data_IF_651375055207
#
_entry.id   IF_651375055207
#
_cell.length_a   1.000
_cell.length_b   1.000
_cell.length_c   1.000
_cell.angle_alpha   90.00
_cell.angle_beta   90.00
_cell.angle_gamma   90.00
#
_symmetry.space_group_name_H-M   'P 1'
#
loop_
_entity.id
_entity.type
_entity.pdbx_description
1 polymer ?
#
# COMPACT_ATOMS: atom_id res chain seq x y z
N UNK A 1 22.79 -16.03 13.71
CA UNK A 1 21.79 -16.34 14.61
C UNK A 1 20.44 -15.80 15.04
N UNK A 2 20.89 -14.31 14.72
CA UNK A 2 19.87 -13.22 15.28
C UNK A 2 19.01 -12.88 13.94
N UNK A 3 19.03 -13.38 12.69
CA UNK A 3 18.18 -13.59 11.51
C UNK A 3 16.15 -13.74 11.83
N UNK A 4 16.96 -15.65 12.84
CA UNK A 4 15.59 -16.09 12.73
C UNK A 4 14.50 -15.47 13.35
N UNK A 5 15.03 -15.22 14.79
CA UNK A 5 13.91 -14.76 15.88
C UNK A 5 13.62 -13.55 15.05
N UNK A 6 13.95 -12.78 14.50
CA UNK A 6 13.16 -11.71 13.91
C UNK A 6 11.96 -11.93 13.01
N UNK A 7 12.85 -12.96 11.94
CA UNK A 7 11.12 -13.78 11.23
C UNK A 7 10.00 -14.66 11.74
N UNK A 8 10.66 -15.20 13.42
CA UNK A 8 9.25 -15.92 13.97
C UNK A 8 9.05 -14.80 14.73
N UNK A 9 9.17 -14.06 14.92
CA UNK A 9 8.36 -12.90 15.83
C UNK A 9 7.70 -11.97 15.06
N UNK A 10 7.98 -11.62 13.87
CA UNK A 10 7.18 -10.95 12.84
C UNK A 10 5.80 -12.00 12.07
N UNK A 11 5.89 -13.25 11.87
CA UNK A 11 5.28 -13.83 11.87
C UNK A 11 4.21 -14.61 12.78
N UNK A 12 4.35 -14.12 14.20
CA UNK A 12 3.90 -14.86 15.54
C UNK A 12 2.90 -13.33 15.76
N UNK A 13 3.91 -12.19 15.59
CA UNK A 13 2.63 -11.07 15.21
C UNK A 13 1.80 -10.46 14.23
N UNK A 14 1.86 -11.34 13.23
CA UNK A 14 0.81 -11.77 12.25
C UNK A 14 -0.31 -12.37 12.41
N UNK A 15 0.07 -13.85 12.77
CA UNK A 15 -0.93 -14.49 13.40
C UNK A 15 -1.80 -14.47 14.63
N UNK A 16 -0.92 -13.27 15.73
CA UNK A 16 -1.90 -12.70 16.54
C UNK A 16 -2.59 -11.78 16.11
N UNK A 17 -2.61 -10.76 14.81
CA UNK A 17 -3.09 -9.89 14.34
C UNK A 17 -4.53 -10.27 13.90
N UNK A 18 -3.96 -11.38 13.09
CA UNK A 18 -5.10 -12.18 12.19
C UNK A 18 -6.15 -12.50 13.00
N UNK A 19 -5.98 -13.76 14.07
CA UNK A 19 -6.61 -14.41 15.28
C UNK A 19 -7.02 -12.94 15.62
N UNK A 20 -7.26 -11.68 16.23
CA UNK A 20 -7.80 -10.33 16.53
C UNK A 20 -8.75 -9.95 15.76
N UNK A 21 -8.34 -10.24 14.42
CA UNK A 21 -9.52 -9.25 13.29
C UNK A 21 -10.69 -10.86 13.09
N UNK A 22 -10.20 -11.78 13.49
CA UNK A 22 -11.08 -13.02 13.19
C UNK A 22 -12.05 -13.24 13.89
N UNK A 23 -11.41 -13.09 15.24
CA UNK A 23 -12.64 -13.10 16.37
C UNK A 23 -13.93 -11.88 16.47
N UNK A 24 -13.17 -10.47 15.99
CA UNK A 24 -13.98 -9.29 15.87
C UNK A 24 -14.72 -9.16 15.24
N UNK A 25 -14.69 -9.57 13.85
CA UNK A 25 -15.53 -10.21 12.56
C UNK A 25 -16.74 -11.13 12.98
N UNK A 26 -16.37 -12.40 14.20
CA UNK A 26 -17.36 -12.94 14.66
C UNK A 26 -18.68 -12.70 15.78
N UNK A 27 -17.71 -11.06 16.39
CA UNK A 27 -18.61 -10.33 17.33
C UNK A 27 -18.00 -10.12 18.43
N UNK A 28 -17.10 -10.48 18.56
CA UNK A 28 -15.93 -10.20 19.84
C UNK A 28 -15.56 -8.78 19.99
N UNK A 29 -16.24 -7.82 20.27
CA UNK A 29 -15.81 -6.34 20.23
C UNK A 29 -14.90 -5.84 21.40
N UNK A 30 -13.62 -7.06 22.09
CA UNK A 30 -12.55 -6.84 22.76
C UNK A 30 -11.81 -7.56 21.97
N UNK A 31 -11.76 -8.33 21.19
CA UNK A 31 -10.88 -8.84 20.51
C UNK A 31 -10.86 -7.85 19.24
N UNK A 32 -12.00 -6.87 18.66
CA UNK A 32 -11.69 -6.04 17.85
C UNK A 32 -10.63 -4.58 18.04
N UNK A 33 -11.69 -4.27 19.58
CA UNK A 33 -10.52 -3.03 20.21
C UNK A 33 -9.16 -3.16 20.37
N UNK A 34 -8.70 -4.48 20.15
CA UNK A 34 -7.02 -4.74 20.94
C UNK A 34 -6.42 -4.94 19.22
N UNK A 35 -7.48 -5.47 18.36
CA UNK A 35 -6.83 -5.79 16.85
C UNK A 35 -6.83 -4.37 16.47
N UNK A 36 -7.94 -3.21 16.69
CA UNK A 36 -7.76 -1.69 16.32
C UNK A 36 -6.56 -0.93 16.83
N UNK A 37 -6.42 -1.44 18.50
CA UNK A 37 -5.44 -0.77 19.14
C UNK A 37 -3.53 -1.30 18.64
N UNK A 38 -3.36 -2.58 18.54
CA UNK A 38 -2.17 -2.67 18.13
C UNK A 38 -1.77 -2.60 16.45
N UNK A 39 -3.08 -2.41 15.58
CA UNK A 39 -3.06 -1.78 14.49
C UNK A 39 -2.44 -0.09 14.20
N UNK A 40 -3.05 0.41 15.26
CA UNK A 40 -3.04 2.00 14.95
C UNK A 40 -1.19 2.26 15.56
N UNK A 41 -0.74 1.44 16.21
CA UNK A 41 0.67 1.67 16.06
C UNK A 41 1.64 1.20 15.12
N UNK A 42 1.02 -0.25 14.61
CA UNK A 42 1.80 -0.26 13.07
C UNK A 42 1.64 0.49 12.35
N UNK A 43 0.34 0.92 12.41
CA UNK A 43 0.20 2.27 11.38
C UNK A 43 0.90 3.57 11.71
N UNK A 44 0.55 4.17 12.60
CA UNK A 44 1.37 5.45 13.00
C UNK A 44 2.94 5.08 13.05
N UNK A 45 3.53 3.46 12.96
CA UNK A 45 5.04 3.81 12.54
C UNK A 45 5.10 3.69 11.10
N UNK A 46 4.50 3.17 10.31
CA UNK A 46 4.20 3.36 8.89
C UNK A 46 4.18 4.52 8.25
N UNK A 47 3.27 5.73 8.92
CA UNK A 47 2.48 6.86 8.45
C UNK A 47 3.98 7.83 9.01
N UNK A 48 4.35 7.48 9.92
CA UNK A 48 5.80 8.80 10.77
C UNK A 48 6.95 8.66 9.78
N UNK A 49 7.33 7.56 8.95
CA UNK A 49 8.45 7.34 8.02
C UNK A 49 7.74 8.45 6.66
N UNK A 50 6.57 8.57 6.13
CA UNK A 50 5.88 9.74 5.09
C UNK A 50 5.75 10.92 5.33
N UNK A 51 5.36 11.31 6.45
CA UNK A 51 4.61 12.35 6.82
C UNK A 51 5.40 13.33 8.22
N UNK A 52 4.89 14.48 8.09
CA UNK A 52 5.32 15.15 9.39
C UNK A 52 4.24 15.18 10.31
N UNK A 53 4.64 15.49 11.47
CA UNK A 53 3.80 15.55 12.67
C UNK A 53 2.97 17.11 11.85
N UNK A 54 2.08 17.49 12.01
CA UNK A 54 0.97 16.94 12.83
C UNK A 54 -0.18 15.54 11.33
N UNK A 55 0.01 15.91 10.46
CA UNK A 55 -0.67 14.85 9.88
C UNK A 55 -1.00 13.78 9.51
N UNK A 56 0.11 13.06 10.84
CA UNK A 56 0.09 11.87 10.74
C UNK A 56 -1.05 10.95 11.32
N UNK A 57 -1.91 11.92 12.18
CA UNK A 57 -3.18 11.65 13.45
C UNK A 57 -4.05 11.47 12.99
N UNK A 58 -4.25 12.56 11.94
CA UNK A 58 -5.39 12.59 11.01
C UNK A 58 -5.66 11.27 9.91
N UNK A 59 -4.42 11.34 9.56
CA UNK A 59 -4.34 10.21 8.16
C UNK A 59 -4.61 8.56 8.64
N UNK A 60 -3.57 8.69 10.07
CA UNK A 60 -3.90 7.39 10.89
C UNK A 60 -5.73 7.36 11.14
N UNK A 61 -6.20 8.16 11.79
CA UNK A 61 -7.99 8.08 12.10
C UNK A 61 -8.66 7.87 10.88
N UNK A 62 -8.25 8.17 9.69
CA UNK A 62 -8.75 8.03 8.20
C UNK A 62 -8.50 6.74 7.79
N UNK A 63 -7.16 5.99 7.98
CA UNK A 63 -6.81 5.21 7.84
C UNK A 63 -7.53 3.96 8.23
N UNK A 64 -7.71 4.03 9.39
CA UNK A 64 -8.57 2.87 10.92
C UNK A 64 -9.57 3.18 10.25
N UNK A 65 -10.68 3.93 10.11
CA UNK A 65 -11.87 3.91 9.89
C UNK A 65 -12.47 3.32 8.20
N UNK A 66 -11.63 3.61 7.22
CA UNK A 66 -10.89 2.86 6.00
C UNK A 66 -11.24 1.29 6.38
N UNK A 67 -10.28 0.61 7.17
CA UNK A 67 -10.11 -0.84 7.60
C UNK A 67 -11.60 -0.92 8.05
N UNK A 68 -12.09 -0.13 8.60
CA UNK A 68 -13.19 -0.52 10.10
C UNK A 68 -14.32 -0.69 9.07
N UNK A 69 -14.11 -0.05 7.76
CA UNK A 69 -15.51 -0.19 6.89
C UNK A 69 -15.19 -1.41 5.83
N UNK A 70 -13.74 -1.44 5.58
CA UNK A 70 -13.53 -2.76 4.39
C UNK A 70 -13.51 -3.99 5.35
N UNK A 71 -13.89 -4.15 6.49
CA UNK A 71 -13.22 -5.10 7.24
C UNK A 71 -13.96 -6.44 6.68
N UNK A 72 -15.29 -6.42 6.14
CA UNK A 72 -15.99 -7.36 5.26
C UNK A 72 -15.43 -7.98 4.11
N UNK A 73 -14.16 -7.13 3.30
CA UNK A 73 -13.95 -7.50 2.33
C UNK A 73 -12.19 -8.15 2.70
N UNK A 74 -11.62 -8.83 4.21
CA UNK A 74 -10.74 -9.39 4.30
C UNK A 74 -10.69 -10.83 4.12
N UNK A 75 -10.26 -11.27 3.69
CA UNK A 75 -9.43 -12.58 3.42
C UNK A 75 -8.82 -13.30 4.19
N UNK A 76 -8.97 -14.79 4.78
CA UNK A 76 -8.00 -15.25 5.83
C UNK A 76 -6.51 -16.05 5.70
N UNK A 77 -6.53 -15.73 4.21
CA UNK A 77 -5.72 -16.79 2.95
C UNK A 77 -4.47 -15.31 3.25
N UNK A 78 -4.74 -14.14 3.07
CA UNK A 78 -3.75 -13.06 2.66
C UNK A 78 -3.09 -12.63 4.56
N UNK A 79 -2.22 -12.15 4.51
CA UNK A 79 -1.95 -11.58 5.52
C UNK A 79 -2.47 -10.25 6.13
N UNK A 80 -2.57 -10.31 7.45
CA UNK A 80 -3.63 -8.75 7.75
C UNK A 80 -3.06 -7.58 7.35
N UNK A 81 -1.19 -7.84 8.24
CA UNK A 81 -0.69 -6.70 7.59
C UNK A 81 -0.39 -5.81 6.16
N UNK A 82 -0.24 -6.86 5.38
CA UNK A 82 -0.57 -6.40 3.59
C UNK A 82 -1.81 -5.88 3.54
N UNK A 83 -3.13 -6.22 3.36
CA UNK A 83 -4.74 -6.03 3.28
C UNK A 83 -4.45 -4.75 3.97
N UNK A 84 -4.12 -4.25 5.23
CA UNK A 84 -3.75 -3.24 5.88
C UNK A 84 -3.48 -1.86 5.22
N UNK A 85 -1.87 -2.65 4.93
CA UNK A 85 -0.92 -1.69 4.10
C UNK A 85 -1.39 -1.42 2.60
N UNK A 86 -2.48 -2.17 2.27
CA UNK A 86 -2.89 -1.74 0.72
C UNK A 86 -3.83 -0.29 0.67
N UNK A 87 -5.02 -0.71 1.96
CA UNK A 87 -5.87 0.54 2.24
C UNK A 87 -4.69 1.43 2.70
N UNK A 88 -4.14 1.83 3.73
CA UNK A 88 -3.43 2.87 4.11
C UNK A 88 -2.57 3.60 3.17
N UNK A 89 -1.86 2.62 2.24
CA UNK A 89 -0.71 3.40 0.79
C UNK A 89 -2.32 3.90 0.23
N UNK A 90 -3.39 3.44 0.29
CA UNK A 90 -4.18 3.95 -1.08
C UNK A 90 -4.80 5.84 -0.18
N UNK A 91 -4.84 5.37 1.00
CA UNK A 91 -5.09 6.68 1.95
C UNK A 91 -4.24 7.75 1.72
N UNK A 92 -3.18 7.43 2.22
CA UNK A 92 -1.62 7.96 1.67
C UNK A 92 -1.37 8.76 0.17
N UNK A 93 -1.43 8.03 -0.86
CA UNK A 93 -1.63 8.72 -1.89
C UNK A 93 -2.78 9.93 -1.88
N UNK A 94 -4.31 9.74 -1.78
CA UNK A 94 -5.30 10.71 -1.51
C UNK A 94 -4.58 11.51 -0.89
N UNK A 95 -4.29 11.55 -0.12
CA UNK A 95 -3.95 12.95 1.05
C UNK A 95 -2.38 13.89 0.00
N UNK A 96 -1.76 13.06 -0.51
CA UNK A 96 -0.87 13.63 -1.45
C UNK A 96 -1.41 14.32 -2.44
N UNK A 97 -2.27 13.83 -3.17
CA UNK A 97 -2.89 14.37 -4.17
C UNK A 97 -3.83 15.45 -3.90
N UNK A 98 -4.39 15.15 -2.66
CA UNK A 98 -5.05 16.64 -1.69
C UNK A 98 -4.18 17.79 -1.39
N UNK A 99 -2.98 17.38 -1.28
CA UNK A 99 -1.89 18.52 -0.82
C UNK A 99 -1.18 19.28 -2.27
N UNK A 100 -0.73 18.43 -3.61
CA UNK A 100 -0.75 18.38 -4.53
C UNK A 100 -1.13 19.45 -4.95
N UNK A 101 -3.06 19.82 -5.58
CA UNK A 101 -3.84 20.34 -5.58
C UNK A 101 -3.96 21.34 -5.19
N UNK A 102 -4.10 21.50 -3.67
CA UNK A 102 -4.03 22.63 -2.80
C UNK A 102 -3.02 23.63 -2.59
N UNK A 103 -1.27 22.89 -3.07
CA UNK A 103 -0.16 23.65 -3.68
C UNK A 103 -0.01 24.32 -4.99
N UNK A 104 -0.34 23.26 -6.01
CA UNK A 104 -0.51 24.23 -7.25
C UNK A 104 -1.83 24.94 -7.19
N UNK A 105 -2.92 25.60 -6.54
CA UNK A 105 -3.53 26.45 -6.47
C UNK A 105 -3.18 27.49 -5.85
N UNK A 106 -1.71 27.73 -4.96
CA UNK A 106 -1.21 28.36 -4.18
C UNK A 106 -0.07 28.98 -4.57
N UNK A 107 1.13 27.77 -5.21
CA UNK A 107 2.17 28.67 -5.80
C UNK A 107 2.57 27.42 -6.59
N UNK A 108 3.16 27.65 -7.62
CA UNK A 108 3.99 27.05 -8.70
C UNK A 108 5.42 26.61 -8.67
N UNK A 109 5.71 26.61 -7.74
CA UNK A 109 7.43 25.95 -7.51
C UNK A 109 7.33 25.41 -6.19
N UNK A 110 6.92 24.41 -5.71
CA UNK A 110 7.73 23.28 -4.81
C UNK A 110 8.55 22.11 -4.87
N UNK A 111 9.50 21.79 -5.42
CA UNK A 111 10.38 20.96 -5.20
C UNK A 111 10.18 19.99 -3.74
N UNK A 112 8.98 18.94 -4.21
CA UNK A 112 9.44 17.67 -3.00
C UNK A 112 9.42 16.77 -3.44
N UNK A 113 11.03 16.40 -4.24
CA UNK A 113 11.42 14.79 -4.77
C UNK A 113 12.70 14.45 -3.46
N UNK A 114 12.79 15.33 -2.05
CA UNK A 114 13.80 14.97 -1.85
C UNK A 114 13.47 14.35 -0.10
N UNK A 115 12.33 13.56 0.26
CA UNK A 115 12.58 13.12 1.05
C UNK A 115 11.99 11.18 1.48
N UNK A 116 12.87 10.70 0.73
CA UNK A 116 13.22 9.52 -0.04
C UNK A 116 14.39 8.91 0.37
N UNK A 117 15.30 9.48 0.97
CA UNK A 117 17.00 9.26 0.48
C UNK A 117 17.69 8.80 1.49
N UNK A 118 17.29 8.09 2.54
CA UNK A 118 17.70 7.03 3.52
C UNK A 118 17.94 5.78 4.04
N UNK A 119 17.24 4.85 3.02
CA UNK A 119 17.16 3.14 3.28
C UNK A 119 18.00 2.88 1.80
N UNK A 120 18.94 3.12 1.53
CA UNK A 120 19.45 3.38 -0.26
C UNK A 120 20.07 2.35 -1.30
N UNK A 121 20.25 1.13 -0.40
CA UNK A 121 20.91 0.30 -1.79
C UNK A 121 20.09 -1.04 -1.68
N UNK A 122 19.22 -1.42 -0.79
CA UNK A 122 18.61 -2.50 -1.01
C UNK A 122 16.73 -1.91 -1.49
N UNK A 123 16.48 -0.62 -1.39
CA UNK A 123 14.86 0.03 -2.22
C UNK A 123 15.38 -0.03 -3.83
N UNK A 124 16.46 0.78 -3.82
CA UNK A 124 17.19 0.84 -5.66
C UNK A 124 17.43 -0.39 -6.00
N UNK A 125 18.16 -1.64 -5.35
CA UNK A 125 18.10 -3.14 -5.87
C UNK A 125 16.65 -3.86 -6.21
N UNK A 126 15.85 -3.40 -5.53
CA UNK A 126 14.49 -3.65 -5.53
C UNK A 126 13.66 -2.60 -6.93
N UNK A 127 13.97 -1.70 -6.22
CA UNK A 127 13.55 -0.51 -7.40
C UNK A 127 13.84 -1.23 -9.20
N UNK A 128 15.17 -1.53 -9.44
CA UNK A 128 15.93 -1.88 -10.35
C UNK A 128 15.29 -3.23 -10.97
N UNK A 129 15.28 -3.72 -10.30
CA UNK A 129 14.49 -5.24 -10.18
C UNK A 129 13.20 -5.05 -10.56
N UNK A 130 12.13 -4.64 -9.91
CA UNK A 130 10.94 -3.82 -9.81
C UNK A 130 10.44 -3.33 -11.98
N UNK A 131 11.75 -2.99 -12.44
CA UNK A 131 11.47 -1.92 -13.18
C UNK A 131 11.97 -3.20 -14.50
N UNK A 132 12.48 -4.21 -14.43
CA UNK A 132 13.08 -5.19 -15.26
C UNK A 132 11.82 -5.75 -15.38
N UNK A 133 11.14 -6.43 -14.34
CA UNK A 133 10.02 -7.07 -14.55
C UNK A 133 8.61 -6.68 -14.94
N UNK A 134 8.40 -5.39 -14.84
CA UNK A 134 7.80 -4.38 -15.49
C UNK A 134 8.06 -4.13 -17.27
N UNK A 135 9.14 -4.39 -16.92
CA UNK A 135 9.82 -4.82 -19.01
C UNK A 135 9.25 -5.62 -19.43
N UNK A 136 8.95 -6.89 -18.53
CA UNK A 136 8.69 -8.04 -19.30
C UNK A 136 6.66 -7.92 -19.92
N UNK A 137 6.09 -7.19 -19.30
CA UNK A 137 5.00 -6.93 -19.31
C UNK A 137 5.05 -6.18 -20.71
N UNK A 138 3.12 -6.76 -21.34
CA UNK A 138 2.97 -5.63 -22.31
C UNK A 138 2.29 -4.37 -22.10
N UNK A 139 2.24 -3.55 -22.56
CA UNK A 139 2.17 -1.55 -22.32
C UNK A 139 0.98 -1.99 -21.96
N UNK A 140 -0.15 -2.66 -22.43
CA UNK A 140 -1.44 -3.01 -21.59
C UNK A 140 -1.46 -2.55 -20.35
N UNK A 141 -0.78 -3.72 -19.78
CA UNK A 141 -0.67 -4.06 -18.45
C UNK A 141 0.59 -3.29 -17.69
N UNK A 142 1.71 -2.88 -18.03
CA UNK A 142 2.96 -2.19 -18.01
C UNK A 142 2.64 -1.00 -17.27
N UNK A 143 1.70 -0.18 -18.41
CA UNK A 143 1.40 1.24 -18.17
C UNK A 143 0.55 1.17 -16.92
N UNK A 144 -0.64 0.67 -16.77
CA UNK A 144 -1.59 0.32 -15.89
C UNK A 144 -0.99 0.86 -14.59
N UNK A 145 -0.15 -0.63 -14.18
CA UNK A 145 0.57 -0.95 -13.43
C UNK A 145 1.31 -0.01 -12.40
N UNK A 146 2.08 0.80 -13.37
CA UNK A 146 2.70 1.81 -13.28
C UNK A 146 2.10 3.17 -12.71
N UNK A 147 1.05 3.59 -13.54
CA UNK A 147 0.51 4.56 -12.95
C UNK A 147 -0.35 4.58 -12.11
N UNK A 148 -1.14 3.48 -11.66
CA UNK A 148 -1.84 2.96 -10.69
C UNK A 148 -1.33 2.48 -9.55
N UNK A 149 -0.48 1.97 -9.77
CA UNK A 149 0.28 1.35 -8.02
C UNK A 149 1.83 2.26 -7.73
N UNK A 150 2.17 2.65 -8.61
CA UNK A 150 3.77 3.10 -8.27
C UNK A 150 3.26 4.86 -8.45
N UNK A 151 2.65 5.75 -9.46
CA UNK A 151 2.44 6.98 -9.23
C UNK A 151 1.41 7.08 -8.32
N UNK A 152 0.49 6.55 -8.31
CA UNK A 152 -0.59 6.65 -7.47
C UNK A 152 -1.95 7.11 -7.96
N UNK A 153 -1.94 7.02 -9.34
CA UNK A 153 -3.03 7.56 -10.29
C UNK A 153 -4.24 6.93 -10.12
N UNK A 154 -5.09 7.66 -9.95
CA UNK A 154 -6.87 7.18 -10.04
C UNK A 154 -6.98 6.55 -11.85
N UNK A 155 -7.38 5.83 -11.65
CA UNK A 155 -8.05 4.59 -12.91
C UNK A 155 -8.58 5.58 -13.76
N UNK A 156 -9.36 6.66 -13.52
CA UNK A 156 -9.78 7.39 -14.14
C UNK A 156 -8.48 8.47 -15.30
N UNK A 157 -8.00 9.12 -14.25
CA UNK A 157 -6.35 9.78 -14.30
C UNK A 157 -5.64 8.65 -15.35
N UNK A 158 -5.44 7.48 -15.52
CA UNK A 158 -4.83 6.53 -16.06
C UNK A 158 -5.48 6.15 -16.99
N UNK A 159 -6.96 6.37 -17.09
CA UNK A 159 -7.25 6.17 -18.71
C UNK A 159 -7.05 7.24 -19.35
N UNK A 160 -7.15 8.47 -19.15
CA UNK A 160 -7.26 9.69 -19.24
C UNK A 160 -5.65 9.78 -20.18
N UNK A 161 -4.52 9.57 -19.14
CA UNK A 161 -3.33 9.50 -19.97
C UNK A 161 -2.82 8.48 -20.51
N UNK A 162 -3.07 7.38 -20.91
CA UNK A 162 -3.29 5.52 -21.26
C UNK A 162 -3.92 6.14 -22.82
N UNK A 163 -4.40 6.44 -22.87
CA UNK A 163 -5.60 6.40 -23.86
C UNK A 163 -6.51 5.10 -23.30
N UNK A 164 -6.46 4.45 -22.48
CA UNK A 164 -7.68 2.93 -22.26
C UNK A 164 -8.98 3.21 -21.59
N UNK A 165 -9.72 2.50 -21.83
CA UNK A 165 -10.81 2.48 -20.88
C UNK A 165 -10.97 2.23 -19.24
N UNK A 166 -11.36 3.22 -18.54
CA UNK A 166 -11.39 2.77 -16.73
C UNK A 166 -11.40 0.88 -16.92
N UNK A 167 -12.14 0.49 -18.08
CA UNK A 167 -12.58 -0.96 -17.44
C UNK A 167 -11.15 -2.05 -18.04
N UNK A 168 -10.69 -1.08 -19.21
CA UNK A 168 -9.07 -1.53 -19.84
C UNK A 168 -7.70 -1.33 -18.37
N UNK A 169 -8.19 -0.27 -17.68
CA UNK A 169 -7.31 0.04 -17.09
C UNK A 169 -6.82 -1.13 -15.55
N UNK A 170 -8.25 -1.23 -15.07
CA UNK A 170 -8.19 -2.38 -13.94
C UNK A 170 -8.50 -3.50 -14.51
N UNK A 171 -8.48 -4.08 -15.72
CA UNK A 171 -8.02 -5.40 -15.94
C UNK A 171 -6.68 -5.67 -16.54
N UNK A 172 -6.03 -4.41 -16.95
CA UNK A 172 -4.25 -4.38 -17.11
C UNK A 172 -3.49 -4.28 -15.88
N UNK A 173 -4.15 -3.41 -15.06
CA UNK A 173 -3.84 -3.97 -13.17
C UNK A 173 -3.64 -5.30 -12.80
N UNK A 174 -4.92 -5.85 -13.14
CA UNK A 174 -5.29 -6.98 -12.62
C UNK A 174 -4.33 -8.06 -13.56
N UNK A 175 -4.40 -8.15 -14.55
CA UNK A 175 -3.73 -8.90 -15.05
C UNK A 175 -1.67 -9.22 -15.34
N UNK A 176 -1.37 -7.55 -15.04
CA UNK A 176 -0.57 -7.49 -14.95
C UNK A 176 0.53 -8.06 -13.96
N UNK A 177 -0.55 -7.92 -12.64
CA UNK A 177 -0.03 -8.24 -11.10
C UNK A 177 0.00 -9.59 -11.16
N UNK A 178 -0.91 -10.15 -11.60
CA UNK A 178 -0.60 -11.83 -11.82
C UNK A 178 0.48 -12.12 -12.46
N UNK A 179 0.46 -11.50 -14.14
CA UNK A 179 1.74 -12.11 -14.63
C UNK A 179 3.20 -11.55 -13.88
N UNK A 180 3.37 -10.61 -13.08
CA UNK A 180 4.06 -10.23 -12.25
C UNK A 180 4.37 -11.80 -11.24
N UNK A 181 3.58 -11.90 -10.65
CA UNK A 181 3.58 -12.66 -9.46
C UNK A 181 4.29 -14.45 -10.41
N UNK A 182 3.46 -14.64 -11.36
CA UNK A 182 3.98 -15.73 -12.12
C UNK A 182 5.88 -15.39 -12.19
N UNK A 183 6.08 -14.58 -12.65
CA UNK A 183 7.62 -14.49 -13.22
C UNK A 183 8.60 -14.59 -12.23
N UNK A 184 8.05 -14.29 -10.57
CA UNK A 184 8.57 -14.00 -9.49
C UNK A 184 8.54 -15.35 -8.88
N UNK A 185 7.84 -16.16 -8.74
CA UNK A 185 6.96 -17.54 -8.47
C UNK A 185 7.72 -19.11 -9.41
N UNK A 186 8.54 -18.19 -10.69
CA UNK A 186 9.26 -19.60 -11.30
C UNK A 186 10.66 -19.13 -11.19
N UNK A 187 11.23 -18.27 -10.87
CA UNK A 187 12.61 -18.17 -9.63
C UNK A 187 13.12 -18.82 -8.83
N UNK A 188 12.14 -19.68 -8.11
CA UNK A 188 12.37 -20.61 -7.29
C UNK A 188 12.61 -22.04 -7.57
#
# INVERSE_FOLDING_TARGET
MQRTTSHEALKAREAHLQQLLLLGLDGDEAAYRQFLTLLSAHLRSFLRRRLQSPEVEDLLQEALLAVHNARHTYRSEQPVTAWVQAIARYKLMDHFRAHARHDALNDPLSDQEELLADEDHQAQQAQRDLARLLEQLPDKQRLPIFHVKLQGLSVEETARRTGLSASAVKVGVHRGLKALAALIGGHR
#
